data_IF_554756850368
#
_entry.id   IF_554756850368
#
_cell.length_a   1.000
_cell.length_b   1.000
_cell.length_c   1.000
_cell.angle_alpha   90.00
_cell.angle_beta   90.00
_cell.angle_gamma   90.00
#
_symmetry.space_group_name_H-M   'P 1'
#
loop_
_entity.id
_entity.type
_entity.pdbx_description
1 polymer ?
#
# COMPACT_ATOMS: atom_id res chain seq x y z
N UNK A 1 -2.24 5.48 21.42
CA UNK A 1 -3.13 4.78 20.93
C UNK A 1 -2.91 3.31 20.16
N UNK A 2 -3.86 2.03 20.28
CA UNK A 2 -3.35 0.80 20.31
C UNK A 2 -2.75 0.81 18.69
N UNK A 3 -1.96 0.34 18.30
CA UNK A 3 -1.28 0.09 17.23
C UNK A 3 -1.75 -0.76 16.05
N UNK A 4 -2.94 -1.67 16.76
CA UNK A 4 -4.01 -2.18 15.95
C UNK A 4 -4.96 -1.32 15.66
N UNK A 5 -5.34 -0.51 16.11
CA UNK A 5 -6.14 0.69 15.94
C UNK A 5 -6.20 1.54 14.55
N UNK A 6 -4.62 1.78 14.28
CA UNK A 6 -4.27 2.14 13.64
C UNK A 6 -3.96 1.74 11.99
N UNK A 7 -3.27 0.16 12.48
CA UNK A 7 -3.19 -0.56 11.23
C UNK A 7 -4.52 -1.08 10.64
N UNK A 8 -5.60 -0.97 11.40
CA UNK A 8 -7.27 -1.36 10.83
C UNK A 8 -7.30 0.26 10.18
N UNK A 9 -7.54 1.24 10.94
CA UNK A 9 -7.90 2.61 10.39
C UNK A 9 -7.31 2.89 9.16
N UNK A 10 -5.87 2.39 8.71
CA UNK A 10 -4.90 2.65 8.01
C UNK A 10 -5.44 1.37 6.58
N UNK A 11 -5.60 0.57 6.90
CA UNK A 11 -6.30 -0.73 6.00
C UNK A 11 -7.77 -0.43 5.58
N UNK A 12 -8.87 0.48 6.57
CA UNK A 12 -9.17 0.70 6.17
C UNK A 12 -9.55 1.92 5.23
N UNK A 13 -8.59 2.87 5.16
CA UNK A 13 -9.07 3.76 4.35
C UNK A 13 -8.08 3.65 3.07
N UNK A 14 -7.01 2.72 2.67
CA UNK A 14 -6.30 2.16 1.44
C UNK A 14 -7.60 1.41 1.07
N UNK A 15 -8.12 0.58 1.53
CA UNK A 15 -9.22 -0.10 0.76
C UNK A 15 -10.39 0.77 0.28
N UNK A 16 -11.13 2.00 0.87
CA UNK A 16 -11.96 2.90 0.78
C UNK A 16 -11.30 3.60 -0.97
N UNK A 17 -10.04 4.26 -0.84
CA UNK A 17 -9.39 5.45 -1.59
C UNK A 17 -9.51 4.46 -3.00
N UNK A 18 -8.97 3.12 -2.57
CA UNK A 18 -8.58 2.24 -3.85
C UNK A 18 -9.53 2.43 -4.55
N UNK A 19 -11.19 2.00 -3.73
CA UNK A 19 -12.69 1.61 -4.38
C UNK A 19 -13.03 2.99 -5.60
N UNK A 20 -12.36 4.06 -5.23
CA UNK A 20 -12.57 5.27 -6.03
C UNK A 20 -11.73 5.15 -7.38
N UNK A 21 -10.82 4.52 -7.20
CA UNK A 21 -10.18 4.20 -8.48
C UNK A 21 -10.75 3.12 -9.17
N UNK A 22 -11.05 2.29 -8.79
CA UNK A 22 -12.05 1.02 -9.28
C UNK A 22 -13.17 1.10 -9.71
N UNK A 23 -14.27 2.25 -9.50
CA UNK A 23 -15.22 2.93 -10.10
C UNK A 23 -15.49 2.88 -11.24
N UNK A 24 -14.62 3.16 -12.26
CA UNK A 24 -14.65 3.36 -13.69
C UNK A 24 -15.01 1.62 -13.81
N UNK A 25 -14.35 0.58 -13.59
CA UNK A 25 -14.50 -0.44 -14.04
C UNK A 25 -15.33 -1.19 -13.22
N UNK A 26 -16.12 -0.95 -11.99
CA UNK A 26 -17.29 -1.41 -11.96
C UNK A 26 -18.59 -1.13 -12.70
N UNK A 27 -18.33 -0.06 -13.61
CA UNK A 27 -19.07 0.16 -14.91
C UNK A 27 -19.21 -0.91 -15.96
N UNK A 28 -18.07 -1.47 -15.83
CA UNK A 28 -17.72 -2.56 -16.98
C UNK A 28 -18.54 -4.32 -16.66
N UNK A 29 -19.06 -4.19 -15.49
CA UNK A 29 -19.82 -5.20 -15.19
C UNK A 29 -19.34 -7.15 -15.15
N UNK A 30 -18.05 -6.65 -14.43
CA UNK A 30 -17.21 -7.40 -14.39
C UNK A 30 -16.70 -7.90 -13.03
N UNK A 31 -17.77 -8.77 -12.26
CA UNK A 31 -17.62 -8.88 -11.25
C UNK A 31 -16.75 -9.75 -10.41
N UNK A 32 -16.03 -10.24 -11.20
CA UNK A 32 -15.57 -11.70 -10.72
C UNK A 32 -13.88 -11.22 -11.26
N UNK A 33 -13.51 -10.44 -11.97
CA UNK A 33 -12.00 -9.61 -11.86
C UNK A 33 -12.00 -8.26 -11.09
N UNK A 34 -13.40 -7.38 -10.72
CA UNK A 34 -13.31 -6.78 -9.79
C UNK A 34 -13.16 -7.30 -8.44
N UNK A 35 -13.63 -8.50 -8.25
CA UNK A 35 -12.89 -9.40 -6.69
C UNK A 35 -12.11 -9.56 -6.65
N UNK A 36 -11.61 -10.43 -7.32
CA UNK A 36 -9.99 -10.89 -7.65
C UNK A 36 -8.73 -9.74 -7.56
N UNK A 37 -9.05 -8.38 -8.17
CA UNK A 37 -8.66 -7.29 -7.99
C UNK A 37 -8.66 -6.95 -6.22
N UNK A 38 -9.98 -6.65 -5.57
CA UNK A 38 -9.96 -5.99 -4.41
C UNK A 38 -8.99 -7.24 -3.24
N UNK A 39 -9.29 -8.61 -3.70
CA UNK A 39 -8.63 -9.87 -2.81
C UNK A 39 -7.27 -9.37 -3.05
N UNK A 40 -6.25 -8.85 -4.56
CA UNK A 40 -5.07 -9.28 -4.41
C UNK A 40 -4.40 -8.12 -3.88
N UNK A 41 -5.16 -6.87 -4.07
CA UNK A 41 -5.03 -5.34 -3.39
C UNK A 41 -4.78 -5.10 -2.12
N UNK A 42 -5.90 -6.44 -1.34
CA UNK A 42 -5.99 -6.00 0.07
C UNK A 42 -4.38 -6.64 0.84
N UNK A 43 -4.47 -7.78 0.13
CA UNK A 43 -3.43 -9.12 0.74
C UNK A 43 -2.16 -8.38 0.15
N UNK A 44 -1.70 -7.97 -0.65
CA UNK A 44 -0.43 -6.63 -1.27
C UNK A 44 0.26 -5.44 -0.03
N UNK A 45 -1.24 -4.90 0.04
CA UNK A 45 -1.29 -3.54 1.32
C UNK A 45 -0.84 -4.06 2.52
N UNK A 46 -1.59 -4.96 2.93
CA UNK A 46 -1.53 -5.81 4.49
C UNK A 46 -0.08 -6.28 4.65
N UNK A 47 0.54 -6.80 3.24
CA UNK A 47 2.21 -7.84 3.37
C UNK A 47 2.77 -6.34 3.25
N UNK A 48 2.53 -5.24 2.57
CA UNK A 48 3.46 -4.11 2.60
C UNK A 48 3.34 -3.36 4.04
N UNK A 49 2.61 -2.99 4.27
CA UNK A 49 2.77 -2.97 5.54
C UNK A 49 3.00 -3.21 6.62
N UNK A 50 2.75 -5.12 6.71
CA UNK A 50 3.77 -5.57 8.28
C UNK A 50 5.25 -5.48 7.71
N UNK A 51 5.40 -5.88 6.74
CA UNK A 51 7.30 -5.62 6.13
C UNK A 51 7.80 -4.38 6.52
N UNK A 52 7.06 -3.65 6.32
CA UNK A 52 7.31 -2.00 6.83
C UNK A 52 7.80 -1.68 8.22
N UNK A 53 6.19 -2.21 8.60
CA UNK A 53 6.07 -1.86 10.48
C UNK A 53 7.04 -3.32 10.65
N UNK A 54 7.54 -4.19 10.86
CA UNK A 54 8.09 -5.05 11.33
C UNK A 54 10.15 -4.59 11.13
N UNK A 55 10.17 -3.45 10.01
CA UNK A 55 11.28 -3.08 9.39
C UNK A 55 11.43 -1.66 10.28
N UNK A 56 10.36 -1.33 10.82
CA UNK A 56 10.71 -0.13 11.66
C UNK A 56 10.83 -0.32 13.05
N UNK A 57 10.47 -1.27 13.66
CA UNK A 57 10.45 -2.23 14.82
C UNK A 57 12.08 -2.58 15.03
N UNK A 58 12.83 -3.44 13.81
CA UNK A 58 14.06 -4.16 13.64
C UNK A 58 14.75 -2.74 14.09
N UNK A 59 14.72 -2.06 13.46
CA UNK A 59 15.69 0.03 13.62
C UNK A 59 15.22 0.01 14.64
N UNK A 60 14.10 0.09 15.41
CA UNK A 60 14.01 0.54 16.52
C UNK A 60 14.72 0.10 17.76
N UNK A 61 14.58 -1.47 17.53
CA UNK A 61 15.74 -1.96 18.19
C UNK A 61 17.17 -1.97 18.09
N UNK A 62 17.59 -1.87 16.95
CA UNK A 62 19.38 -1.57 16.95
C UNK A 62 19.49 0.10 17.14
N UNK A 63 18.81 0.89 17.93
CA UNK A 63 18.93 2.00 18.64
C UNK A 63 18.69 3.23 17.79
N UNK A 64 18.08 2.85 15.64
CA UNK A 64 17.79 3.93 14.87
C UNK A 64 16.77 4.43 14.75
N UNK A 65 16.99 5.70 15.40
CA UNK A 65 15.78 6.69 15.18
C UNK A 65 16.22 7.32 13.86
N UNK A 66 15.37 6.91 13.32
CA UNK A 66 14.80 6.99 11.68
C UNK A 66 14.38 9.09 11.51
N UNK A 67 14.13 9.78 12.71
CA UNK A 67 14.13 10.59 12.78
C UNK A 67 15.13 11.71 12.88
N UNK A 68 16.25 11.24 13.23
CA UNK A 68 17.43 11.95 13.74
C UNK A 68 18.55 11.29 12.83
N UNK A 69 18.55 9.85 12.31
CA UNK A 69 19.30 9.42 11.23
C UNK A 69 18.67 9.69 9.37
N UNK A 70 19.29 11.25 8.69
CA UNK A 70 18.75 11.49 7.85
C UNK A 70 19.26 10.16 6.34
N UNK A 71 20.33 9.72 6.43
CA UNK A 71 20.46 8.57 6.10
C UNK A 71 20.02 6.92 6.36
N UNK A 72 19.34 7.13 7.16
CA UNK A 72 19.04 5.51 7.46
C UNK A 72 16.86 5.76 6.61
N UNK A 73 16.69 7.12 7.19
CA UNK A 73 15.33 7.94 6.51
C UNK A 73 15.39 7.10 4.86
N UNK A 74 16.54 8.31 4.24
CA UNK A 74 16.58 7.71 2.68
C UNK A 74 16.73 6.38 2.22
N UNK A 75 17.48 5.59 2.72
CA UNK A 75 17.74 4.16 2.68
C UNK A 75 15.97 3.46 2.59
N UNK A 76 15.45 3.79 3.65
CA UNK A 76 14.10 3.41 4.12
C UNK A 76 13.17 4.25 3.02
N UNK A 77 13.19 4.99 3.04
CA UNK A 77 12.19 5.46 1.61
C UNK A 77 12.60 5.05 0.08
N UNK A 78 13.87 4.32 -0.33
CA UNK A 78 14.29 4.22 -1.10
C UNK A 78 14.14 2.71 -1.31
N UNK A 79 13.69 2.10 -0.15
CA UNK A 79 13.45 0.32 0.00
C UNK A 79 11.93 0.40 0.11
N UNK A 80 11.03 1.08 0.43
CA UNK A 80 9.74 1.57 0.14
C UNK A 80 9.24 1.55 -0.92
N UNK A 81 10.57 2.50 -1.66
CA UNK A 81 9.82 2.63 -3.39
C UNK A 81 9.95 1.49 -4.39
N UNK A 82 11.50 0.72 -4.26
CA UNK A 82 11.23 -0.17 -4.73
C UNK A 82 10.20 -1.66 -4.51
N UNK A 83 9.73 -1.57 -3.16
CA UNK A 83 8.81 -2.89 -2.66
C UNK A 83 7.29 -2.16 -2.99
N UNK A 84 7.02 -1.07 -3.16
CA UNK A 84 5.86 -0.26 -4.00
C UNK A 84 5.85 -0.84 -5.84
N UNK A 85 7.03 -0.46 -6.10
CA UNK A 85 7.07 -1.11 -7.41
C UNK A 85 7.03 -2.28 -7.43
N UNK A 86 7.72 -3.34 -6.66
CA UNK A 86 7.61 -4.61 -7.06
C UNK A 86 6.27 -4.98 -6.77
N UNK A 87 5.57 -4.23 -5.88
CA UNK A 87 3.79 -4.90 -5.74
C UNK A 87 3.21 -4.52 -6.75
N UNK A 88 3.62 -3.52 -7.36
CA UNK A 88 2.64 -2.80 -8.41
C UNK A 88 2.92 -3.97 -9.76
N UNK A 89 4.28 -4.73 -9.76
CA UNK A 89 4.25 -5.61 -10.68
C UNK A 89 3.71 -7.11 -10.47
N UNK A 90 4.30 -7.39 -9.46
CA UNK A 90 3.48 -8.48 -8.57
C UNK A 90 1.47 -8.48 -9.01
N UNK A 91 0.83 -7.41 -7.96
CA UNK A 91 0.06 -7.25 -9.00
C UNK A 91 -0.69 -7.64 -10.47
N UNK A 92 0.00 -6.62 -11.13
CA UNK A 92 -0.79 -6.62 -12.67
C UNK A 92 -0.08 -7.83 -13.45
N UNK A 93 0.79 -8.67 -12.34
CA UNK A 93 1.25 -10.04 -13.47
C UNK A 93 0.17 -10.90 -12.96
N UNK A 94 -0.64 -11.05 -11.35
CA UNK A 94 -1.54 -11.85 -11.13
C UNK A 94 -2.82 -11.77 -11.38
N UNK A 95 -3.57 -9.90 -11.96
CA UNK A 95 -4.20 -9.92 -12.39
C UNK A 95 -4.63 -9.71 -14.18
N UNK A 96 -3.60 -9.61 -14.86
CA UNK A 96 -2.88 -10.12 -16.09
C UNK A 96 -3.67 -11.28 -16.70
N UNK A 97 -3.73 -12.49 -15.32
CA UNK A 97 -3.81 -14.05 -16.15
C UNK A 97 -5.87 -13.80 -15.83
N UNK A 98 -6.17 -13.06 -15.22
CA UNK A 98 -7.68 -13.25 -14.80
C UNK A 98 -8.04 -12.28 -16.10
N UNK A 99 -7.77 -11.38 -16.28
CA UNK A 99 -8.24 -10.61 -17.53
C UNK A 99 -7.51 -9.55 -18.00
N UNK A 100 -6.94 -9.63 -19.38
CA UNK A 100 -6.06 -8.18 -20.15
C UNK A 100 -6.38 -7.13 -20.33
N UNK A 101 -7.00 -5.80 -19.11
CA UNK A 101 -7.61 -5.06 -19.87
C UNK A 101 -6.16 -3.73 -20.40
N UNK A 102 -6.72 -3.18 -21.43
CA UNK A 102 -5.68 -1.96 -22.15
C UNK A 102 -5.24 -1.58 -21.31
N UNK A 103 -5.81 -0.59 -20.14
CA UNK A 103 -5.59 -0.10 -19.39
C UNK A 103 -4.73 -0.46 -17.62
N UNK A 104 -4.83 -2.07 -17.38
CA UNK A 104 -4.90 -2.57 -16.17
C UNK A 104 -3.63 -2.39 -15.41
N UNK A 105 -2.34 -1.68 -15.79
CA UNK A 105 -1.06 -1.17 -15.17
C UNK A 105 -1.62 0.16 -14.74
N UNK A 106 -2.10 0.88 -15.31
CA UNK A 106 -2.39 2.40 -15.03
C UNK A 106 -3.18 2.26 -13.67
N UNK A 107 -4.55 0.97 -13.57
CA UNK A 107 -5.07 0.84 -12.52
C UNK A 107 -4.77 0.53 -11.19
N UNK A 108 -3.46 -0.75 -11.91
CA UNK A 108 -3.01 -0.93 -10.70
C UNK A 108 -2.16 -0.08 -10.30
N UNK A 109 -1.13 0.63 -11.25
CA UNK A 109 -0.33 1.75 -10.54
C UNK A 109 -1.23 2.71 -9.91
N UNK A 110 -2.04 3.26 -10.57
CA UNK A 110 -3.15 4.39 -9.65
C UNK A 110 -3.46 3.96 -8.61
N UNK A 111 -3.87 2.69 -7.84
CA UNK A 111 -4.57 2.46 -6.61
C UNK A 111 -3.36 2.06 -5.98
N UNK A 112 -2.69 1.57 -5.97
CA UNK A 112 -1.35 1.69 -5.44
C UNK A 112 -0.12 2.76 -4.47
N UNK A 113 -0.27 4.15 -5.67
CA UNK A 113 0.15 5.25 -5.50
C UNK A 113 -1.17 5.56 -4.47
N UNK A 114 -2.33 5.98 -5.06
CA UNK A 114 -3.32 6.49 -3.89
C UNK A 114 -3.28 5.80 -2.65
N UNK A 115 -3.13 4.55 -2.10
CA UNK A 115 -2.78 3.95 -1.05
C UNK A 115 -1.51 4.35 -0.30
N UNK A 116 -0.68 3.93 -0.80
CA UNK A 116 0.93 4.83 -0.49
C UNK A 116 1.01 6.13 0.36
N UNK A 117 -0.04 7.35 -0.90
CA UNK A 117 -0.15 8.51 -0.06
C UNK A 117 -1.09 8.34 0.84
N UNK A 118 -2.37 7.54 0.85
CA UNK A 118 -3.12 7.36 2.44
C UNK A 118 -2.15 7.13 3.43
N UNK A 119 -1.36 5.70 3.26
CA UNK A 119 -0.39 5.42 4.25
C UNK A 119 0.70 6.79 4.64
N UNK A 120 0.99 7.11 3.64
CA UNK A 120 1.99 8.06 4.07
C UNK A 120 1.08 9.60 5.13
N UNK A 121 -0.16 9.96 4.93
CA UNK A 121 -0.39 10.98 5.31
C UNK A 121 -1.15 10.38 6.66
N UNK A 122 -1.27 9.36 7.15
CA UNK A 122 -1.80 8.56 7.95
C UNK A 122 -0.46 8.44 9.05
N UNK A 123 0.95 8.14 8.42
CA UNK A 123 1.98 8.36 9.46
C UNK A 123 2.22 9.53 9.93
N UNK A 124 2.34 10.70 9.01
CA UNK A 124 2.25 11.60 9.50
C UNK A 124 1.45 12.58 10.29
N UNK A 125 0.45 12.08 10.30
CA UNK A 125 -0.86 12.45 11.43
C UNK A 125 -0.43 11.55 12.52
N UNK A 126 -0.36 10.34 12.62
CA UNK A 126 0.47 9.90 14.05
C UNK A 126 1.94 10.52 14.63
N UNK A 127 2.19 10.48 13.27
CA UNK A 127 3.79 11.24 13.94
C UNK A 127 4.03 12.67 14.50
N UNK A 128 2.60 13.42 14.28
CA UNK A 128 2.00 14.94 14.42
C UNK A 128 1.43 14.97 15.76
N UNK A 129 1.24 13.83 16.21
CA UNK A 129 0.28 13.61 17.68
C UNK A 129 0.38 12.91 18.46
N UNK A 130 2.07 12.64 18.64
CA UNK A 130 2.86 11.74 19.56
C UNK A 130 4.04 12.96 19.78
#
# INVERSE_FOLDING_TARGET
MDALLLIAAGLAATLVLETLVFLPLFRKSDGYFVGAFYCVNAATNVSLNLILSLAMLLAGNLGIDLREAASAAYLFGCFTFLAEGFVVWAEYAVLKKFRAHKNLLGYVAGANALSAAAGSLMVSFILSSL
#
